data_IF_373942480543
#
_entry.id   IF_373942480543
#
_cell.length_a   1.000
_cell.length_b   1.000
_cell.length_c   1.000
_cell.angle_alpha   90.00
_cell.angle_beta   90.00
_cell.angle_gamma   90.00
#
_symmetry.space_group_name_H-M   'P 1'
#
loop_
_entity.id
_entity.type
_entity.pdbx_description
1 polymer ?
#
# COMPACT_ATOMS: atom_id res chain seq x y z
N UNK A 1 7.74 26.09 55.10
CA UNK A 1 7.58 25.41 53.86
C UNK A 1 8.63 25.24 53.14
N UNK A 2 9.12 24.30 53.02
CA UNK A 2 10.50 23.50 52.60
C UNK A 2 10.27 23.30 50.90
N UNK A 3 10.93 23.80 50.64
CA UNK A 3 10.94 23.40 48.99
C UNK A 3 11.65 22.39 48.92
N UNK A 4 11.47 20.89 48.41
CA UNK A 4 11.60 20.02 47.82
C UNK A 4 12.37 20.37 46.53
N UNK A 5 13.77 20.67 46.25
CA UNK A 5 14.54 20.28 45.22
C UNK A 5 14.21 19.19 44.59
N UNK A 6 13.63 18.62 43.72
CA UNK A 6 13.66 17.50 43.03
C UNK A 6 15.02 17.55 41.93
N UNK A 7 16.16 16.53 42.40
CA UNK A 7 17.06 16.48 41.64
C UNK A 7 16.97 14.92 40.56
N UNK A 8 16.18 15.47 39.16
CA UNK A 8 16.16 14.15 38.31
C UNK A 8 17.27 13.91 37.59
N UNK A 9 17.41 13.13 37.63
CA UNK A 9 18.67 12.31 36.61
C UNK A 9 18.13 11.23 35.56
N UNK A 10 17.97 11.33 34.52
CA UNK A 10 18.02 10.33 33.80
C UNK A 10 19.46 10.15 32.65
N UNK A 11 19.61 8.60 32.47
CA UNK A 11 20.42 8.20 31.35
C UNK A 11 19.38 7.45 30.60
N UNK A 12 19.35 7.75 29.18
CA UNK A 12 19.64 6.96 27.99
C UNK A 12 20.58 5.88 27.76
N UNK A 13 19.92 4.95 28.23
CA UNK A 13 20.82 3.32 28.02
C UNK A 13 20.39 2.51 27.05
N UNK A 14 20.89 3.20 25.48
CA UNK A 14 20.70 2.54 24.13
C UNK A 14 21.23 3.21 23.33
N UNK A 15 21.57 2.90 22.35
CA UNK A 15 22.48 3.48 21.00
C UNK A 15 21.74 3.89 19.72
N UNK A 16 20.42 4.63 20.09
CA UNK A 16 19.22 4.95 19.80
C UNK A 16 19.58 6.82 19.59
N UNK A 17 19.86 7.18 18.72
CA UNK A 17 19.85 8.46 18.51
C UNK A 17 18.42 9.49 18.17
N UNK A 18 17.85 9.05 17.69
CA UNK A 18 15.97 9.43 17.08
C UNK A 18 14.81 8.79 17.78
N UNK A 19 14.34 9.76 18.27
CA UNK A 19 13.07 9.04 18.63
C UNK A 19 11.61 9.54 17.41
N UNK A 20 11.02 8.24 17.14
CA UNK A 20 10.01 8.00 16.14
C UNK A 20 8.89 9.07 16.92
N UNK A 21 8.42 9.76 16.44
CA UNK A 21 7.46 10.54 16.80
C UNK A 21 5.99 10.66 16.04
N UNK A 22 6.11 9.70 14.76
CA UNK A 22 4.47 9.65 14.66
C UNK A 22 5.23 8.49 13.33
N UNK A 23 4.04 7.29 12.93
CA UNK A 23 4.28 6.37 12.00
C UNK A 23 2.56 7.01 10.85
N UNK A 24 3.47 6.31 9.73
CA UNK A 24 1.83 6.08 8.91
C UNK A 24 1.64 4.86 8.76
N UNK A 25 0.32 4.36 9.09
CA UNK A 25 0.17 2.73 9.08
C UNK A 25 -0.86 3.41 7.66
N UNK A 26 -0.31 2.57 6.48
CA UNK A 26 -1.22 2.13 5.54
C UNK A 26 -1.14 0.57 4.98
N UNK A 27 -2.32 0.44 4.12
CA UNK A 27 -1.41 -0.62 2.99
C UNK A 27 -1.75 -0.44 1.65
N UNK A 28 -1.28 -0.90 1.14
CA UNK A 28 -0.54 -0.56 -0.30
C UNK A 28 -0.77 -1.54 -1.17
N UNK A 29 -0.97 -1.61 -2.38
CA UNK A 29 -1.21 -2.65 -3.27
C UNK A 29 -1.15 -2.11 -4.78
N UNK A 30 -0.20 -2.81 -5.93
CA UNK A 30 0.34 -2.61 -6.87
C UNK A 30 -0.01 -3.61 -8.05
N UNK A 31 -0.72 -3.78 -9.00
CA UNK A 31 -0.77 -4.47 -9.52
C UNK A 31 -0.64 -4.40 -11.36
N UNK A 32 0.46 -4.50 -11.92
CA UNK A 32 1.04 -4.13 -12.79
C UNK A 32 0.38 -4.87 -14.09
N UNK A 33 0.16 -4.37 -15.28
CA UNK A 33 -0.12 -5.05 -16.63
C UNK A 33 0.89 -4.48 -17.65
N UNK A 34 1.53 -5.83 -18.46
CA UNK A 34 2.35 -5.66 -19.17
C UNK A 34 2.08 -6.42 -20.21
N UNK A 35 2.18 -5.94 -21.63
CA UNK A 35 1.58 -5.74 -23.02
C UNK A 35 2.72 -5.81 -23.86
N UNK A 36 2.65 -7.06 -24.33
CA UNK A 36 3.85 -7.33 -25.61
C UNK A 36 3.72 -6.70 -26.64
N UNK A 37 3.60 -5.87 -27.58
CA UNK A 37 3.59 -5.27 -28.35
C UNK A 37 4.37 -6.45 -29.93
N UNK A 38 3.76 -6.37 -30.60
CA UNK A 38 4.27 -7.06 -32.00
C UNK A 38 4.39 -6.24 -33.48
N UNK A 39 4.52 -6.19 -34.37
CA UNK A 39 4.85 -5.36 -35.62
C UNK A 39 3.60 -5.62 -36.40
N UNK A 40 3.03 -4.54 -36.43
CA UNK A 40 1.89 -4.06 -37.17
C UNK A 40 0.36 -4.04 -35.75
N UNK A 41 0.82 -3.70 -34.48
CA UNK A 41 -0.56 -3.38 -33.41
C UNK A 41 -0.19 -2.04 -33.70
N UNK A 42 -1.76 -1.51 -33.34
CA UNK A 42 -2.13 -0.34 -33.39
C UNK A 42 -1.52 -0.07 -31.75
N UNK A 43 -0.58 0.45 -31.56
CA UNK A 43 -0.24 0.66 -30.08
C UNK A 43 -1.14 1.65 -29.30
N UNK A 44 -1.10 2.96 -30.21
CA UNK A 44 -2.47 3.96 -29.45
C UNK A 44 -3.90 3.34 -29.36
N UNK A 45 -4.14 2.46 -30.29
CA UNK A 45 -5.67 1.88 -29.76
C UNK A 45 -5.59 0.90 -28.97
N UNK A 46 -4.81 0.04 -28.85
CA UNK A 46 -4.29 -1.12 -27.76
C UNK A 46 -4.00 -0.54 -26.14
N UNK A 47 -3.36 0.39 -26.55
CA UNK A 47 -2.81 0.73 -24.97
C UNK A 47 -4.13 1.62 -24.39
N UNK A 48 -4.75 2.18 -25.14
CA UNK A 48 -6.22 3.33 -24.27
C UNK A 48 -7.02 1.83 -24.28
N UNK A 49 -7.55 1.13 -25.25
CA UNK A 49 -8.34 -0.01 -24.45
C UNK A 49 -7.98 -0.54 -23.42
N UNK A 50 -6.80 -1.11 -22.92
CA UNK A 50 -6.40 -1.84 -21.92
C UNK A 50 -6.44 -0.87 -20.22
N UNK A 51 -6.06 0.54 -20.72
CA UNK A 51 -5.99 1.60 -19.47
C UNK A 51 -7.59 1.49 -19.26
N UNK A 52 -8.50 1.85 -20.73
CA UNK A 52 -10.18 2.26 -20.08
C UNK A 52 -10.77 0.76 -19.12
N UNK A 53 -10.15 -0.56 -19.42
CA UNK A 53 -10.65 -1.50 -18.76
C UNK A 53 -9.86 -1.69 -17.45
N UNK A 54 -8.66 -1.39 -17.12
CA UNK A 54 -8.07 -1.60 -16.08
C UNK A 54 -8.44 -0.71 -15.25
N UNK A 55 -9.00 0.67 -15.49
CA UNK A 55 -9.94 1.77 -14.72
C UNK A 55 -11.18 1.19 -14.45
N UNK A 56 -11.72 0.39 -14.89
CA UNK A 56 -12.76 0.08 -15.05
C UNK A 56 -13.42 -0.97 -13.99
N UNK A 57 -12.23 -1.85 -13.60
CA UNK A 57 -12.78 -2.93 -12.84
C UNK A 57 -12.69 -2.77 -11.23
N UNK A 58 -12.22 -1.37 -10.46
CA UNK A 58 -12.72 -1.91 -9.25
C UNK A 58 -13.83 -0.83 -9.30
N UNK A 59 -14.77 -0.40 -10.06
CA UNK A 59 -16.11 -0.10 -10.29
C UNK A 59 -16.61 -0.89 -10.79
N UNK A 60 -16.87 -1.77 -11.34
CA UNK A 60 -17.54 -3.20 -11.82
C UNK A 60 -17.97 -4.15 -10.99
N UNK A 61 -19.60 -3.98 -10.76
CA UNK A 61 -20.34 -5.22 -10.32
C UNK A 61 -19.65 -6.29 -10.66
N UNK A 62 -19.61 -6.35 -12.13
CA UNK A 62 -19.75 -7.51 -12.74
C UNK A 62 -18.66 -8.59 -12.62
N UNK A 63 -18.82 -9.57 -13.10
CA UNK A 63 -17.56 -10.60 -13.16
C UNK A 63 -16.15 -10.65 -13.45
N UNK A 64 -15.47 -10.84 -13.14
CA UNK A 64 -14.07 -10.79 -14.35
C UNK A 64 -14.43 -11.02 -14.97
N UNK A 65 -14.60 -12.13 -15.72
CA UNK A 65 -14.78 -13.09 -16.57
C UNK A 65 -16.03 -12.06 -18.04
N UNK A 66 -16.82 -11.23 -17.16
CA UNK A 66 -17.79 -10.35 -18.18
C UNK A 66 -17.48 -8.67 -18.46
N UNK A 67 -15.89 -8.54 -16.92
CA UNK A 67 -15.50 -7.73 -17.58
C UNK A 67 -14.20 -7.71 -18.83
N UNK A 68 -14.22 -8.45 -19.01
CA UNK A 68 -13.08 -9.22 -19.98
C UNK A 68 -13.95 -9.13 -21.14
N UNK A 69 -15.11 -9.96 -21.26
CA UNK A 69 -16.01 -9.78 -22.36
C UNK A 69 -16.24 -8.10 -23.22
N UNK A 70 -15.59 -6.93 -22.22
CA UNK A 70 -15.59 -6.12 -22.62
C UNK A 70 -14.77 -5.20 -23.12
N UNK A 71 -13.46 -5.83 -22.94
CA UNK A 71 -12.48 -5.29 -23.63
C UNK A 71 -12.64 -6.01 -25.56
N UNK A 72 -12.68 -5.05 -26.10
CA UNK A 72 -12.85 -5.47 -27.80
C UNK A 72 -11.34 -6.61 -27.81
N UNK A 73 -11.83 -7.75 -27.91
CA UNK A 73 -10.83 -8.60 -27.64
C UNK A 73 -10.63 -9.16 -29.51
N UNK A 74 -11.45 -8.53 -30.14
CA UNK A 74 -10.94 -8.74 -31.76
C UNK A 74 -9.08 -8.08 -32.11
N UNK A 75 -8.75 -7.32 -31.25
CA UNK A 75 -7.73 -7.14 -31.03
C UNK A 75 -6.66 -7.44 -29.86
N UNK A 76 -6.90 -7.86 -29.17
CA UNK A 76 -6.35 -7.94 -27.85
C UNK A 76 -5.93 -9.66 -27.67
N UNK A 77 -4.82 -10.28 -27.73
CA UNK A 77 -3.93 -11.12 -27.48
C UNK A 77 -3.95 -11.41 -25.84
N UNK A 78 -4.93 -12.31 -25.31
CA UNK A 78 -4.35 -12.41 -24.34
C UNK A 78 -3.48 -13.39 -23.39
N UNK A 79 -2.51 -13.96 -24.38
CA UNK A 79 -1.23 -14.79 -24.17
C UNK A 79 -0.13 -13.26 -24.04
N UNK A 80 0.06 -12.71 -24.78
CA UNK A 80 0.86 -11.09 -24.64
C UNK A 80 0.64 -10.34 -23.31
N UNK A 81 -0.14 -10.69 -22.63
CA UNK A 81 -0.42 -9.87 -21.47
C UNK A 81 0.16 -10.72 -20.55
N UNK A 82 0.79 -9.80 -19.67
CA UNK A 82 1.49 -10.31 -18.43
C UNK A 82 0.98 -9.50 -16.86
N UNK A 83 1.42 -9.83 -15.69
CA UNK A 83 1.10 -9.63 -14.71
C UNK A 83 1.87 -9.73 -13.46
N UNK A 84 2.16 -8.72 -12.94
CA UNK A 84 3.03 -9.03 -11.55
C UNK A 84 2.17 -8.19 -10.37
N UNK A 85 2.23 -8.70 -9.49
CA UNK A 85 1.33 -8.17 -8.08
C UNK A 85 2.62 -7.80 -7.09
N UNK A 86 2.59 -6.65 -6.55
CA UNK A 86 3.33 -6.38 -5.29
C UNK A 86 2.35 -5.46 -4.23
N UNK A 87 2.52 -5.87 -3.05
CA UNK A 87 1.47 -5.14 -2.22
C UNK A 87 1.23 -5.87 -0.50
N UNK A 88 1.07 -5.16 0.58
CA UNK A 88 1.08 -5.67 1.88
C UNK A 88 -0.14 -5.71 2.01
N UNK A 89 -1.50 -6.33 1.07
CA UNK A 89 -2.68 -7.11 1.05
C UNK A 89 -2.42 -8.53 0.49
N UNK A 90 -2.90 -9.67 1.50
CA UNK A 90 -2.55 -11.20 1.02
C UNK A 90 -3.54 -11.08 0.14
N UNK A 91 -3.30 -11.54 -1.16
CA UNK A 91 -4.48 -12.16 -2.21
C UNK A 91 -4.62 -13.41 -1.95
N UNK A 92 -6.08 -13.91 -1.93
CA UNK A 92 -6.92 -15.37 -2.23
C UNK A 92 -5.73 -16.36 -3.05
N UNK A 93 -5.39 -15.68 -4.20
CA UNK A 93 -4.90 -16.54 -5.43
C UNK A 93 -3.78 -15.61 -5.74
N UNK A 94 -2.35 -15.84 -6.46
CA UNK A 94 -1.42 -15.49 -7.14
C UNK A 94 -1.67 -15.42 -8.28
N UNK A 95 -1.91 -14.01 -9.36
CA UNK A 95 -2.52 -13.83 -10.43
C UNK A 95 -1.53 -14.54 -11.20
N UNK A 96 -1.74 -15.40 -12.17
CA UNK A 96 -0.90 -16.05 -12.95
C UNK A 96 -1.99 -16.06 -14.82
N UNK A 97 -3.31 -15.30 -14.50
CA UNK A 97 -3.65 -15.49 -15.81
C UNK A 97 -4.59 -14.02 -15.99
N UNK A 98 -4.91 -13.51 -16.90
CA UNK A 98 -5.78 -12.44 -17.38
C UNK A 98 -7.35 -12.70 -15.96
N UNK A 99 -7.98 -13.53 -16.45
CA UNK A 99 -9.02 -13.23 -15.51
C UNK A 99 -8.52 -13.56 -13.83
N UNK A 100 -7.76 -14.05 -13.35
CA UNK A 100 -7.10 -13.99 -11.81
C UNK A 100 -6.59 -12.72 -11.62
N UNK A 101 -6.37 -12.02 -12.09
CA UNK A 101 -5.17 -10.52 -12.32
C UNK A 101 -6.69 -9.10 -12.15
N UNK A 102 -8.05 -9.56 -12.81
CA UNK A 102 -8.74 -8.85 -12.94
C UNK A 102 -9.68 -8.96 -11.52
N UNK A 103 -9.38 -10.88 -11.07
CA UNK A 103 -10.33 -10.58 -9.40
C UNK A 103 -9.36 -10.25 -8.46
N UNK A 104 -7.70 -10.46 -9.02
CA UNK A 104 -7.26 -9.32 -7.82
C UNK A 104 -7.49 -8.13 -7.62
N UNK A 105 -7.31 -7.37 -8.57
CA UNK A 105 -7.89 -5.74 -8.75
C UNK A 105 -9.42 -5.45 -8.33
N UNK A 106 -10.13 -6.53 -8.53
CA UNK A 106 -11.64 -6.28 -8.16
C UNK A 106 -11.47 -6.47 -5.99
N UNK A 107 -10.80 -7.62 -5.78
CA UNK A 107 -10.83 -8.28 -4.64
C UNK A 107 -9.73 -6.49 -3.43
N UNK A 108 -8.90 -6.14 -3.98
CA UNK A 108 -7.99 -5.16 -3.52
C UNK A 108 -8.75 -3.92 -3.54
N UNK A 109 -9.97 -3.14 -4.57
CA UNK A 109 -10.34 -2.69 -4.67
C UNK A 109 -11.85 -2.78 -3.28
N UNK A 110 -12.25 -4.03 -2.97
CA UNK A 110 -13.00 -4.06 -1.96
C UNK A 110 -12.28 -4.03 -0.47
N UNK A 111 -11.03 -4.53 -0.66
CA UNK A 111 -10.23 -4.54 1.10
C UNK A 111 -9.69 -3.42 1.24
N UNK A 112 -9.09 -2.65 -0.01
CA UNK A 112 -8.35 -1.13 0.31
C UNK A 112 -9.28 0.13 0.67
N UNK A 113 -10.78 -0.03 -0.16
CA UNK A 113 -11.93 0.97 -0.04
C UNK A 113 -12.84 0.83 0.47
N UNK A 114 -13.69 -0.47 0.39
CA UNK A 114 -14.44 -0.64 0.84
C UNK A 114 -14.39 -1.46 2.49
N UNK A 115 -13.87 -2.01 2.93
CA UNK A 115 -13.57 -2.84 3.95
C UNK A 115 -12.42 -2.46 4.93
N UNK A 116 -11.81 -0.86 4.39
CA UNK A 116 -10.41 -0.30 4.91
C UNK A 116 -10.22 -0.10 6.44
N UNK A 117 -11.64 0.06 7.17
CA UNK A 117 -11.73 0.35 8.64
C UNK A 117 -11.41 -1.59 8.93
N UNK A 118 -11.76 -2.01 8.44
CA UNK A 118 -11.15 -3.60 9.12
C UNK A 118 -9.45 -4.15 8.99
N UNK A 119 -8.92 -3.25 7.91
CA UNK A 119 -7.41 -3.67 7.67
C UNK A 119 -6.62 -3.21 8.50
N UNK A 120 -5.90 -4.30 8.90
CA UNK A 120 -4.26 -3.71 9.50
C UNK A 120 -3.19 -3.24 9.04
N UNK A 121 -3.24 -1.71 8.79
CA UNK A 121 -2.17 -1.81 7.92
C UNK A 121 -0.80 -2.02 8.07
N UNK A 122 0.23 -1.09 7.62
CA UNK A 122 1.37 -1.52 7.80
C UNK A 122 2.23 -0.12 7.82
N UNK A 123 3.83 -0.59 8.72
CA UNK A 123 3.77 1.04 9.04
C UNK A 123 4.80 1.20 7.57
N UNK A 124 4.62 2.49 6.85
CA UNK A 124 4.81 2.99 5.42
C UNK A 124 5.84 4.29 5.68
N UNK A 125 5.89 4.74 6.53
CA UNK A 125 6.63 5.97 6.79
C UNK A 125 6.43 6.67 8.42
N UNK A 126 7.56 6.98 9.08
CA UNK A 126 7.67 7.61 10.26
C UNK A 126 8.72 8.80 10.33
N UNK A 127 7.97 9.90 11.24
CA UNK A 127 8.91 11.17 11.65
C UNK A 127 9.82 10.45 12.84
N UNK A 128 11.32 10.72 12.00
CA UNK A 128 12.41 10.65 13.94
C UNK A 128 12.60 12.06 14.05
N UNK A 129 12.69 12.18 15.33
CA UNK A 129 13.88 13.72 15.69
C UNK A 129 14.60 12.97 16.49
N UNK A 130 15.83 13.83 16.49
CA UNK A 130 17.06 13.66 17.49
C UNK A 130 16.43 13.49 18.74
N UNK A 131 17.31 12.71 19.58
CA UNK A 131 17.07 12.86 20.69
C UNK A 131 17.65 13.94 21.69
N UNK A 132 18.52 14.76 20.75
CA UNK A 132 19.37 15.90 21.63
C UNK A 132 17.99 17.24 21.41
N UNK A 133 17.30 17.44 20.69
CA UNK A 133 16.01 17.84 20.49
C UNK A 133 15.14 18.07 21.83
N UNK A 134 15.40 16.73 22.32
CA UNK A 134 14.59 16.78 23.68
C UNK A 134 15.29 16.78 25.07
N UNK A 135 15.92 17.18 25.37
CA UNK A 135 17.81 17.38 26.06
C UNK A 135 17.00 17.68 26.98
N UNK A 136 15.98 18.56 27.07
CA UNK A 136 15.29 19.43 28.66
C UNK A 136 14.31 18.76 29.18
N UNK A 137 13.50 17.85 28.24
CA UNK A 137 12.24 17.05 28.58
C UNK A 137 12.52 15.65 28.54
N UNK A 138 13.35 15.38 27.77
CA UNK A 138 13.28 13.32 27.78
C UNK A 138 13.15 12.81 28.63
N UNK A 139 13.12 12.74 30.30
CA UNK A 139 12.69 12.35 31.37
C UNK A 139 11.25 12.03 30.77
N UNK A 140 10.65 13.02 31.31
CA UNK A 140 9.23 13.30 30.27
C UNK A 140 8.30 12.23 29.64
N UNK A 141 8.82 12.64 28.48
CA UNK A 141 8.46 12.47 26.72
C UNK A 141 8.58 10.86 27.03
N UNK A 142 10.05 10.25 27.53
CA UNK A 142 10.32 8.70 27.65
C UNK A 142 9.42 7.69 28.40
N UNK A 143 9.18 8.43 29.65
CA UNK A 143 8.08 8.34 30.90
C UNK A 143 6.98 8.05 30.10
N UNK A 144 6.61 9.37 29.51
CA UNK A 144 5.22 8.89 28.65
C UNK A 144 5.03 7.60 27.37
N UNK A 145 6.00 7.99 27.10
CA UNK A 145 6.02 6.37 25.90
C UNK A 145 5.68 4.98 25.93
N UNK A 146 6.65 5.11 27.14
CA UNK A 146 7.06 3.41 27.98
C UNK A 146 5.37 3.18 28.79
N UNK A 147 4.68 4.21 29.13
CA UNK A 147 3.44 3.91 29.80
C UNK A 147 2.18 3.56 29.20
N UNK A 148 2.29 3.55 28.24
CA UNK A 148 0.95 3.60 27.47
C UNK A 148 0.86 2.06 26.93
#
# INVERSE_FOLDING_TARGET
>A
MSQQEKLVFSRVLGEGSHVIEAIDIEANAFVTFTYTFEAGDDREALSGSLKAVINSIPTMEIDADAALDKLDYSAFKKERLSFKYVGDVILPETPTSPESAFSAVKYLGKKLYEDADSMQGLPVAFRAMPICHYSGQSDTVLLRLISD
#
